data_IF_244891738252
#
_entry.id   IF_244891738252
#
_cell.length_a   1.000
_cell.length_b   1.000
_cell.length_c   1.000
_cell.angle_alpha   90.00
_cell.angle_beta   90.00
_cell.angle_gamma   90.00
#
_symmetry.space_group_name_H-M   'P 1'
#
loop_
_entity.id
_entity.type
_entity.pdbx_description
1 polymer ?
#
# COMPACT_ATOMS: atom_id res chain seq x y z
N UNK A 1 -32.50 -13.76 -13.41
CA UNK A 1 -31.38 -13.74 -13.87
C UNK A 1 -30.98 -12.58 -13.98
N UNK A 2 -30.24 -11.85 -13.52
CA UNK A 2 -29.41 -10.35 -13.85
C UNK A 2 -28.54 -10.47 -12.91
N UNK A 3 -26.89 -10.96 -13.28
CA UNK A 3 -25.79 -10.83 -12.62
C UNK A 3 -25.24 -9.52 -12.41
N UNK A 4 -25.46 -8.86 -11.29
CA UNK A 4 -24.76 -7.47 -11.55
C UNK A 4 -23.20 -7.41 -11.56
N UNK A 5 -22.94 -6.44 -12.45
CA UNK A 5 -21.30 -6.49 -13.22
C UNK A 5 -20.53 -6.16 -11.44
N UNK A 6 -19.92 -6.62 -11.11
CA UNK A 6 -18.96 -6.80 -10.48
C UNK A 6 -17.66 -5.34 -10.67
N UNK A 7 -18.50 -4.27 -10.49
CA UNK A 7 -17.45 -3.11 -10.87
C UNK A 7 -16.61 -3.14 -10.04
N UNK A 8 -15.34 -3.44 -10.41
CA UNK A 8 -13.81 -3.54 -9.77
C UNK A 8 -13.75 -2.01 -9.21
N UNK A 9 -14.34 -1.82 -8.30
CA UNK A 9 -13.94 -0.09 -7.56
C UNK A 9 -12.29 -0.27 -7.22
N UNK A 10 -11.66 -0.10 -8.30
CA UNK A 10 -10.36 0.44 -7.34
C UNK A 10 -10.83 2.03 -6.26
N UNK A 11 -10.80 1.34 -4.78
CA UNK A 11 -10.98 2.73 -3.95
C UNK A 11 -9.45 2.25 -3.59
N UNK A 12 -9.15 3.75 -4.37
CA UNK A 12 -7.93 4.23 -3.77
C UNK A 12 -7.70 4.94 -2.44
N UNK A 13 -7.79 4.57 -1.21
CA UNK A 13 -7.89 5.14 0.25
C UNK A 13 -6.90 5.98 0.77
N UNK A 14 -6.23 5.89 -0.16
CA UNK A 14 -5.52 7.52 -0.10
C UNK A 14 -5.67 8.75 -1.01
N UNK A 15 -6.49 9.56 -1.16
CA UNK A 15 -6.67 10.78 -2.18
C UNK A 15 -5.38 11.08 -2.67
N UNK A 16 -5.61 11.61 -4.07
CA UNK A 16 -4.07 11.99 -4.71
C UNK A 16 -3.20 13.06 -4.02
N UNK A 17 -4.19 13.42 -3.52
CA UNK A 17 -3.81 15.02 -2.89
C UNK A 17 -2.73 14.84 -1.48
N UNK A 18 -2.76 13.61 -1.24
CA UNK A 18 -2.17 13.42 0.15
C UNK A 18 -0.40 12.70 -0.80
N UNK A 19 -0.90 12.11 -1.42
CA UNK A 19 0.20 11.70 -2.09
C UNK A 19 1.63 12.58 -2.44
N UNK A 20 0.80 13.85 -3.35
CA UNK A 20 1.30 14.98 -3.97
C UNK A 20 2.26 15.66 -2.69
N UNK A 21 1.56 15.94 -1.65
CA UNK A 21 2.58 16.77 -0.82
C UNK A 21 3.15 15.95 0.22
N UNK A 22 3.05 14.66 0.51
CA UNK A 22 4.48 14.09 0.92
C UNK A 22 5.45 13.33 -0.20
N UNK A 23 5.41 13.56 -1.39
CA UNK A 23 6.17 13.36 -2.75
C UNK A 23 6.81 14.98 -3.16
N UNK A 24 6.07 16.04 -2.56
CA UNK A 24 6.67 17.71 -2.92
C UNK A 24 7.44 17.64 -1.45
N UNK A 25 7.65 17.04 0.02
CA UNK A 25 8.44 17.31 0.41
C UNK A 25 9.69 16.11 0.37
N UNK A 26 10.90 16.93 -0.04
CA UNK A 26 11.92 16.37 0.22
C UNK A 26 12.50 15.19 1.48
N UNK A 27 12.27 15.81 2.57
CA UNK A 27 12.51 15.39 3.77
C UNK A 27 11.89 14.12 3.72
N UNK A 28 10.95 13.32 2.82
CA UNK A 28 10.49 11.78 2.50
C UNK A 28 11.56 11.30 1.29
N UNK A 29 12.09 10.70 1.87
CA UNK A 29 13.00 10.10 0.66
C UNK A 29 12.32 8.66 0.07
N UNK A 30 11.41 8.10 0.88
CA UNK A 30 11.20 6.25 0.32
C UNK A 30 9.70 6.68 0.90
N UNK A 31 8.88 6.10 -0.36
CA UNK A 31 7.19 6.05 -0.31
C UNK A 31 6.60 4.66 -1.15
N UNK A 32 6.18 3.63 -0.61
CA UNK A 32 5.49 2.89 -1.54
C UNK A 32 3.87 2.55 -1.21
N UNK A 33 3.34 2.11 -1.92
CA UNK A 33 1.61 1.67 -2.19
C UNK A 33 1.71 0.45 -1.83
N UNK A 34 0.49 0.97 -0.70
CA UNK A 34 0.34 -0.68 0.05
C UNK A 34 -0.79 -1.36 -0.28
N UNK A 35 -1.08 -2.47 -1.24
CA UNK A 35 -2.01 -3.04 -1.39
C UNK A 35 -3.59 -2.94 -0.55
N UNK A 36 -4.53 -2.88 -1.15
CA UNK A 36 -5.86 -2.98 -0.59
C UNK A 36 -6.05 -4.73 -0.72
N UNK A 37 -5.44 -5.31 0.66
CA UNK A 37 -5.45 -7.00 0.65
C UNK A 37 -6.58 -7.17 1.80
N UNK A 38 -7.53 -7.90 1.87
CA UNK A 38 -8.20 -8.07 3.32
C UNK A 38 -7.42 -8.70 4.02
N UNK A 39 -6.29 -10.10 3.25
CA UNK A 39 -5.44 -11.00 4.37
C UNK A 39 -4.55 -9.87 4.82
N UNK A 40 -4.10 -8.68 4.31
CA UNK A 40 -3.14 -7.58 4.81
C UNK A 40 -3.61 -6.59 5.71
N UNK A 41 -4.91 -6.39 5.87
CA UNK A 41 -5.42 -6.03 6.95
C UNK A 41 -5.29 -7.09 8.27
N UNK A 42 -6.15 -8.89 8.17
CA UNK A 42 -6.16 -9.77 8.71
C UNK A 42 -4.85 -9.82 9.82
N UNK A 43 -3.95 -10.14 9.08
CA UNK A 43 -2.75 -10.48 9.53
C UNK A 43 -2.20 -8.86 10.55
N UNK A 44 -2.42 -7.88 10.09
CA UNK A 44 -2.37 -6.65 10.89
C UNK A 44 -3.28 -6.53 12.46
N UNK A 45 -3.88 -6.93 12.00
CA UNK A 45 -5.52 -7.06 13.54
C UNK A 45 -4.97 -8.07 14.05
N UNK A 46 -4.49 -9.29 13.60
CA UNK A 46 -4.08 -10.09 14.66
C UNK A 46 -2.51 -10.50 14.98
N UNK A 47 -2.07 -9.27 14.60
CA UNK A 47 -0.56 -8.79 15.39
C UNK A 47 0.58 -10.08 14.61
N UNK A 48 0.23 -10.19 13.27
CA UNK A 48 1.26 -11.47 12.72
C UNK A 48 1.62 -10.93 11.03
N UNK A 49 1.61 -9.63 11.37
CA UNK A 49 1.97 -8.73 10.01
C UNK A 49 3.20 -9.38 9.40
N UNK A 50 4.04 -9.47 10.32
CA UNK A 50 5.76 -9.94 9.83
C UNK A 50 6.06 -10.98 9.04
N UNK A 51 4.80 -12.09 9.15
CA UNK A 51 4.61 -13.19 8.75
C UNK A 51 4.27 -12.96 7.33
N UNK A 52 3.43 -12.18 7.19
CA UNK A 52 2.82 -11.72 5.89
C UNK A 52 3.88 -11.46 4.27
N UNK A 53 3.83 -12.23 3.50
CA UNK A 53 4.47 -12.75 2.80
C UNK A 53 4.04 -11.50 1.12
N UNK A 54 4.24 -10.22 1.43
CA UNK A 54 4.45 -9.15 0.14
C UNK A 54 5.56 -8.58 -0.45
N UNK A 55 5.32 -7.80 -1.16
CA UNK A 55 6.16 -7.25 -2.01
C UNK A 55 6.42 -6.16 -2.10
N UNK A 56 5.62 -5.23 -1.72
CA UNK A 56 5.37 -3.74 -1.64
C UNK A 56 6.34 -2.96 -1.10
N UNK A 57 7.00 -3.32 -0.18
CA UNK A 57 8.08 -2.75 0.07
C UNK A 57 9.89 -2.58 -0.24
N UNK A 58 9.69 -3.57 -1.11
CA UNK A 58 10.90 -4.03 -1.43
C UNK A 58 11.44 -2.69 -2.61
N UNK A 59 10.97 -1.95 -3.16
CA UNK A 59 11.61 -0.51 -3.68
C UNK A 59 12.06 0.06 -2.29
N UNK A 60 11.11 0.41 -1.32
CA UNK A 60 12.23 0.85 -0.10
C UNK A 60 12.66 0.98 0.44
N UNK A 61 12.93 -1.04 0.42
CA UNK A 61 14.36 -1.58 0.75
C UNK A 61 15.66 -1.34 0.45
N UNK A 62 15.56 -1.27 -1.23
CA UNK A 62 16.69 -1.30 -2.02
C UNK A 62 17.34 0.30 -2.10
N UNK A 63 16.31 1.01 -1.45
CA UNK A 63 16.66 2.51 -1.83
C UNK A 63 17.22 2.90 -0.20
N UNK A 64 16.80 2.15 0.79
CA UNK A 64 17.84 2.13 2.32
C UNK A 64 19.04 1.52 2.30
N UNK A 65 18.88 0.46 1.53
CA UNK A 65 20.18 -0.50 1.36
C UNK A 65 21.37 0.14 0.65
N UNK A 66 20.78 1.24 -0.51
CA UNK A 66 21.50 1.70 -1.01
C UNK A 66 21.99 3.17 -0.71
N UNK A 67 21.94 3.50 0.64
CA UNK A 67 22.34 4.62 1.50
C UNK A 67 23.92 4.39 2.19
#
# INVERSE_FOLDING_TARGET
>A
MLSAPTAKRNIMFLDRAALMILQKNPRIGTLSKLPVDPKLSAACDAGTIELFNGSWLVNMIKMIESI
#
